data_IF_669354764539
#
_entry.id   IF_669354764539
#
_cell.length_a   1.000
_cell.length_b   1.000
_cell.length_c   1.000
_cell.angle_alpha   90.00
_cell.angle_beta   90.00
_cell.angle_gamma   90.00
#
_symmetry.space_group_name_H-M   'P 1'
#
loop_
_entity.id
_entity.type
_entity.pdbx_description
1 polymer ?
#
# COMPACT_ATOMS: atom_id res chain seq x y z
N UNK A 1 -39.39 -28.64 -53.80
CA UNK A 1 -39.30 -27.70 -52.42
C UNK A 1 -38.70 -28.02 -51.49
N UNK A 2 -37.61 -28.70 -51.11
CA UNK A 2 -36.91 -28.95 -49.72
C UNK A 2 -35.34 -28.04 -50.29
N UNK A 3 -34.76 -28.22 -51.75
CA UNK A 3 -33.41 -27.42 -51.78
C UNK A 3 -33.54 -25.94 -51.49
N UNK A 4 -35.04 -25.55 -51.30
CA UNK A 4 -35.37 -23.68 -51.69
C UNK A 4 -35.01 -23.53 -49.55
N UNK A 5 -35.91 -24.33 -49.30
CA UNK A 5 -35.37 -24.28 -47.53
C UNK A 5 -33.64 -24.41 -46.95
N UNK A 6 -33.18 -25.58 -47.77
CA UNK A 6 -32.03 -25.61 -46.92
C UNK A 6 -30.85 -24.37 -47.59
N UNK A 7 -31.03 -23.77 -48.64
CA UNK A 7 -30.43 -22.36 -49.24
C UNK A 7 -30.69 -21.14 -48.37
N UNK A 8 -31.98 -21.04 -47.77
CA UNK A 8 -32.12 -19.95 -47.30
C UNK A 8 -31.60 -19.83 -45.56
N UNK A 9 -32.00 -21.24 -45.33
CA UNK A 9 -31.65 -21.33 -43.27
C UNK A 9 -29.61 -20.94 -43.82
N UNK A 10 -29.09 -21.72 -44.79
CA UNK A 10 -27.37 -21.50 -44.90
C UNK A 10 -27.66 -20.33 -44.73
N UNK A 11 -28.01 -19.43 -45.93
CA UNK A 11 -27.87 -17.84 -45.46
C UNK A 11 -28.06 -16.54 -44.94
N UNK A 12 -29.18 -17.67 -43.57
CA UNK A 12 -29.41 -16.81 -42.44
C UNK A 12 -28.54 -16.88 -41.31
N UNK A 13 -27.62 -18.01 -41.17
CA UNK A 13 -26.67 -18.45 -40.17
C UNK A 13 -25.72 -17.68 -40.75
N UNK A 14 -25.29 -17.82 -42.24
CA UNK A 14 -24.44 -16.82 -42.27
C UNK A 14 -24.13 -15.43 -42.15
N UNK A 15 -25.09 -15.01 -42.00
CA UNK A 15 -26.12 -13.30 -41.79
C UNK A 15 -25.53 -13.20 -40.21
N UNK A 16 -26.27 -14.15 -39.35
CA UNK A 16 -26.30 -13.97 -38.03
C UNK A 16 -24.56 -14.11 -37.64
N UNK A 17 -24.10 -15.15 -38.06
CA UNK A 17 -22.45 -15.45 -37.86
C UNK A 17 -21.89 -14.13 -37.81
N UNK A 18 -22.02 -13.44 -39.26
CA UNK A 18 -20.79 -11.98 -39.31
C UNK A 18 -21.34 -10.97 -37.62
N UNK A 19 -22.73 -10.44 -37.99
CA UNK A 19 -23.13 -9.73 -36.54
C UNK A 19 -22.71 -10.37 -35.35
N UNK A 20 -22.85 -11.27 -35.18
CA UNK A 20 -22.20 -11.94 -33.71
C UNK A 20 -20.48 -11.94 -33.92
N UNK A 21 -19.90 -12.25 -34.62
CA UNK A 21 -18.13 -12.16 -35.25
C UNK A 21 -17.51 -10.69 -34.69
N UNK A 22 -18.54 -10.05 -35.31
CA UNK A 22 -18.68 -8.37 -35.11
C UNK A 22 -18.65 -8.02 -34.14
N UNK A 23 -19.38 -8.50 -33.04
CA UNK A 23 -20.22 -8.65 -31.56
C UNK A 23 -18.73 -8.51 -30.91
N UNK A 24 -18.37 -9.44 -31.07
CA UNK A 24 -17.22 -10.10 -30.20
C UNK A 24 -16.05 -9.81 -30.34
N UNK A 25 -15.64 -9.22 -31.78
CA UNK A 25 -14.41 -8.82 -31.87
C UNK A 25 -14.59 -6.82 -31.06
N UNK A 26 -15.70 -6.36 -30.91
CA UNK A 26 -15.75 -5.25 -30.69
C UNK A 26 -15.52 -5.73 -28.60
N UNK A 27 -16.20 -6.95 -28.42
CA UNK A 27 -16.15 -6.93 -26.95
C UNK A 27 -14.58 -7.16 -26.38
N UNK A 28 -14.13 -7.80 -27.48
CA UNK A 28 -12.68 -8.19 -27.28
C UNK A 28 -12.00 -6.95 -27.15
N UNK A 29 -11.67 -5.66 -27.76
CA UNK A 29 -10.88 -4.93 -28.09
C UNK A 29 -11.25 -3.77 -27.02
N UNK A 30 -13.14 -3.88 -26.57
CA UNK A 30 -12.97 -3.06 -25.26
C UNK A 30 -12.69 -3.34 -24.09
N UNK A 31 -12.51 -4.75 -24.06
CA UNK A 31 -12.06 -5.75 -23.09
C UNK A 31 -10.89 -5.27 -22.94
N UNK A 32 -9.71 -5.29 -23.92
CA UNK A 32 -8.33 -5.04 -24.42
C UNK A 32 -7.62 -3.46 -23.78
N UNK A 33 -8.77 -2.58 -24.26
CA UNK A 33 -8.51 -1.31 -23.71
C UNK A 33 -8.70 -0.96 -22.39
N UNK A 34 -9.74 -2.02 -21.66
CA UNK A 34 -10.10 -1.71 -20.29
C UNK A 34 -8.76 -1.85 -19.62
N UNK A 35 -8.03 -3.51 -19.74
CA UNK A 35 -7.43 -3.83 -19.14
C UNK A 35 -5.97 -2.76 -19.93
N UNK A 36 -5.88 -1.97 -20.63
CA UNK A 36 -5.01 -1.24 -20.81
C UNK A 36 -4.53 -0.41 -19.91
N UNK A 37 -5.90 0.50 -19.73
CA UNK A 37 -6.51 1.79 -18.73
C UNK A 37 -5.95 1.21 -17.33
N UNK A 38 -6.26 0.00 -17.17
CA UNK A 38 -5.72 -0.77 -15.61
C UNK A 38 -4.16 -0.78 -15.32
N UNK A 39 -3.67 -0.99 -16.73
CA UNK A 39 -2.55 -1.23 -15.94
C UNK A 39 -1.83 -0.04 -16.36
N UNK A 40 -2.47 0.94 -16.90
CA UNK A 40 -1.36 2.02 -17.55
C UNK A 40 -1.64 2.47 -15.64
N UNK A 41 -2.88 2.78 -14.68
CA UNK A 41 -3.20 3.79 -13.72
C UNK A 41 -2.61 2.94 -12.76
N UNK A 42 -2.26 1.25 -13.08
CA UNK A 42 -1.62 1.14 -11.74
C UNK A 42 -0.19 1.31 -12.03
N UNK A 43 0.63 1.18 -13.01
CA UNK A 43 2.22 1.75 -13.38
C UNK A 43 2.61 3.12 -12.93
N UNK A 44 1.60 4.42 -13.33
CA UNK A 44 1.29 5.25 -12.80
C UNK A 44 1.29 5.46 -11.20
N UNK A 45 0.48 4.50 -10.22
CA UNK A 45 0.94 3.82 -9.39
C UNK A 45 2.01 3.78 -8.49
N UNK A 46 2.65 2.58 -9.10
CA UNK A 46 3.76 1.82 -8.95
C UNK A 46 5.21 2.99 -8.55
N UNK A 47 5.25 3.58 -9.71
CA UNK A 47 6.81 4.57 -9.86
C UNK A 47 6.60 5.17 -8.81
N UNK A 48 5.73 5.62 -8.34
CA UNK A 48 5.32 6.75 -6.93
C UNK A 48 5.78 6.71 -6.11
N UNK A 49 5.24 5.05 -5.25
CA UNK A 49 4.53 4.34 -4.28
C UNK A 49 5.67 4.28 -2.94
N UNK A 50 7.35 3.70 -3.58
CA UNK A 50 8.05 3.57 -2.90
C UNK A 50 8.21 4.48 -2.19
N UNK A 51 8.19 5.72 -2.12
CA UNK A 51 8.43 6.89 -0.97
C UNK A 51 7.36 6.71 -0.33
N UNK A 52 6.71 6.55 -0.25
CA UNK A 52 4.99 6.76 0.77
C UNK A 52 5.18 5.63 1.53
N UNK A 53 5.94 4.18 0.94
CA UNK A 53 5.96 3.32 1.57
C UNK A 53 6.54 3.40 2.96
N UNK A 54 8.19 3.51 2.20
CA UNK A 54 9.11 3.53 3.20
C UNK A 54 9.04 4.64 4.02
N UNK A 55 8.38 5.58 3.70
CA UNK A 55 8.07 6.78 5.15
C UNK A 55 7.10 6.60 5.70
N UNK A 56 6.08 5.34 5.75
CA UNK A 56 5.06 4.79 6.43
C UNK A 56 5.46 3.76 6.98
N UNK A 57 6.49 2.75 6.83
CA UNK A 57 7.21 1.64 7.75
C UNK A 57 8.09 2.54 8.32
N UNK A 58 8.89 3.43 8.38
CA UNK A 58 9.84 4.19 9.28
C UNK A 58 9.28 4.86 10.43
N UNK A 59 8.02 5.29 9.99
CA UNK A 59 7.20 5.84 11.10
C UNK A 59 6.94 4.91 12.11
N UNK A 60 6.42 3.85 11.87
CA UNK A 60 5.68 2.76 12.33
C UNK A 60 6.87 2.14 13.16
N UNK A 61 7.91 1.81 12.71
CA UNK A 61 9.31 1.47 13.58
C UNK A 61 9.46 2.27 14.75
N UNK A 62 9.68 3.54 14.30
CA UNK A 62 9.94 4.86 15.22
C UNK A 62 9.24 5.23 16.09
N UNK A 63 7.87 4.76 16.02
CA UNK A 63 6.92 4.90 17.02
C UNK A 63 6.68 3.62 17.92
N UNK A 64 7.07 2.48 17.60
CA UNK A 64 7.32 0.87 18.15
C UNK A 64 8.74 1.24 19.47
N UNK A 65 9.87 1.83 18.75
CA UNK A 65 10.62 2.20 19.54
C UNK A 65 10.44 3.25 20.55
N UNK A 66 9.52 3.87 20.57
CA UNK A 66 9.38 5.10 21.33
C UNK A 66 8.64 4.84 22.75
N UNK A 67 7.55 3.87 22.24
CA UNK A 67 6.52 3.02 22.94
C UNK A 67 7.59 2.55 23.71
N UNK A 68 8.79 1.66 23.35
CA UNK A 68 9.30 0.39 24.13
C UNK A 68 10.45 1.48 25.14
N UNK A 69 10.88 2.29 24.51
CA UNK A 69 11.61 3.14 25.30
C UNK A 69 10.72 4.57 26.98
N UNK A 70 9.87 4.11 26.55
CA UNK A 70 8.70 5.22 27.67
C UNK A 70 8.24 3.21 28.76
N UNK A 71 8.20 2.74 28.00
CA UNK A 71 8.03 1.52 29.17
C UNK A 71 9.65 1.01 29.80
N UNK A 72 10.68 1.27 29.04
CA UNK A 72 11.51 1.33 29.61
C UNK A 72 12.07 2.33 30.84
N UNK A 73 11.76 3.17 30.73
CA UNK A 73 11.36 4.58 31.81
C UNK A 73 10.85 4.28 32.57
N UNK A 74 9.55 4.07 32.20
CA UNK A 74 8.52 4.23 33.67
C UNK A 74 8.57 3.11 34.45
N UNK A 75 9.02 2.07 34.26
CA UNK A 75 10.08 0.87 34.76
C UNK A 75 11.11 1.29 35.71
N UNK A 76 12.04 1.97 35.10
CA UNK A 76 13.19 2.23 35.98
C UNK A 76 13.00 3.29 36.36
N UNK A 77 11.81 4.54 36.33
CA UNK A 77 11.62 5.45 37.76
C UNK A 77 11.11 4.73 39.08
N UNK A 78 9.96 3.79 38.75
CA UNK A 78 9.26 2.54 39.12
C UNK A 78 10.30 1.90 40.39
N UNK A 79 11.12 1.31 39.62
CA UNK A 79 12.50 0.44 40.23
C UNK A 79 13.26 1.33 41.28
N UNK A 80 13.47 2.73 40.62
CA UNK A 80 14.45 3.59 41.48
C UNK A 80 13.59 4.01 42.65
N UNK A 81 12.04 4.34 42.60
CA UNK A 81 11.65 4.93 43.31
C UNK A 81 11.10 4.03 44.44
N UNK A 82 11.44 2.22 44.37
CA UNK A 82 10.97 0.88 44.85
C UNK A 82 11.85 0.54 45.56
N UNK A 83 13.22 0.43 44.92
CA UNK A 83 15.07 0.13 45.50
C UNK A 83 15.66 1.18 46.21
N UNK A 84 15.54 2.66 45.52
CA UNK A 84 16.43 3.38 45.98
C UNK A 84 17.83 3.29 45.01
N UNK A 85 17.91 1.83 44.15
CA UNK A 85 18.81 1.61 43.79
C UNK A 85 19.31 2.65 42.68
N UNK A 86 20.44 3.59 42.56
CA UNK A 86 20.61 4.46 41.55
C UNK A 86 21.34 3.92 40.07
N UNK A 87 21.33 2.89 40.06
CA UNK A 87 21.23 1.88 38.93
C UNK A 87 19.90 2.30 37.83
N UNK A 88 19.34 2.38 38.41
CA UNK A 88 17.77 2.97 38.08
C UNK A 88 17.86 3.99 37.44
N UNK A 89 18.37 5.06 38.23
CA UNK A 89 18.66 6.10 37.58
C UNK A 89 19.50 6.68 36.76
N UNK A 90 20.15 5.94 36.36
CA UNK A 90 21.50 5.60 35.47
C UNK A 90 21.30 5.30 34.36
N UNK A 91 19.97 4.30 34.50
CA UNK A 91 19.58 3.68 33.49
C UNK A 91 18.47 4.22 32.91
N UNK A 92 17.62 5.29 33.66
CA UNK A 92 16.29 6.28 32.70
C UNK A 92 17.23 7.50 32.42
N UNK A 93 18.16 7.89 32.65
CA UNK A 93 19.05 8.60 31.74
C UNK A 93 19.54 8.43 30.89
N UNK A 94 20.37 7.36 30.61
CA UNK A 94 20.75 6.94 29.40
C UNK A 94 19.38 6.52 28.10
N UNK A 95 18.35 6.10 29.15
CA UNK A 95 17.42 6.09 27.39
C UNK A 95 16.43 7.34 27.54
N UNK A 96 16.38 8.15 28.20
CA UNK A 96 16.07 9.61 27.99
C UNK A 96 16.82 9.70 26.42
N UNK A 97 17.91 9.91 26.54
CA UNK A 97 18.70 10.62 25.55
C UNK A 97 18.22 9.76 24.16
N UNK A 98 18.04 8.52 24.07
CA UNK A 98 17.85 7.64 23.36
C UNK A 98 16.19 7.87 22.75
N UNK A 99 15.12 8.38 23.95
CA UNK A 99 13.70 8.58 23.36
C UNK A 99 13.54 10.10 22.47
N UNK A 100 14.41 10.81 23.36
CA UNK A 100 14.86 12.43 22.53
C UNK A 100 15.04 11.95 21.23
N UNK A 101 16.27 11.76 21.31
CA UNK A 101 16.91 11.62 19.60
C UNK A 101 15.65 10.51 18.86
N UNK A 102 14.94 9.64 19.22
CA UNK A 102 14.14 8.68 18.54
C UNK A 102 12.64 9.79 18.47
N UNK A 103 12.54 10.62 18.93
CA UNK A 103 10.62 12.03 18.86
C UNK A 103 11.73 13.02 17.86
N UNK A 104 12.68 13.13 17.59
CA UNK A 104 13.95 14.37 16.71
C UNK A 104 13.15 13.59 15.54
N UNK A 105 14.10 12.34 15.19
CA UNK A 105 14.10 11.37 14.40
C UNK A 105 12.28 11.41 13.27
N UNK A 106 11.54 11.55 14.26
CA UNK A 106 10.16 11.29 14.11
C UNK A 106 9.53 12.87 13.60
N UNK A 107 9.87 13.71 14.38
CA UNK A 107 9.64 15.13 13.83
C UNK A 107 10.35 15.57 12.33
N UNK A 108 11.12 14.92 12.13
CA UNK A 108 12.29 15.15 10.72
C UNK A 108 11.33 14.51 9.94
N UNK A 109 10.97 13.23 10.07
CA UNK A 109 9.91 12.15 8.93
C UNK A 109 8.58 13.14 8.71
N UNK A 110 8.00 13.52 9.72
CA UNK A 110 6.88 14.18 9.86
C UNK A 110 6.62 15.30 8.46
N UNK A 111 8.09 16.24 9.34
CA UNK A 111 8.19 17.51 8.41
C UNK A 111 8.94 17.43 6.85
N UNK A 112 9.54 16.25 6.53
CA UNK A 112 9.63 15.98 5.32
C UNK A 112 8.69 15.51 4.57
N UNK A 113 7.17 15.24 5.32
CA UNK A 113 6.43 14.42 4.55
C UNK A 113 5.33 15.31 4.29
N UNK A 114 5.73 16.73 4.75
CA UNK A 114 4.52 17.87 4.70
C UNK A 114 4.81 19.50 3.60
N UNK A 115 6.40 18.69 3.25
CA UNK A 115 7.06 19.66 2.16
C UNK A 115 7.03 18.86 0.91
N UNK A 116 6.21 17.86 0.52
CA UNK A 116 5.69 17.53 -0.64
C UNK A 116 4.75 17.62 -1.31
#
# INVERSE_FOLDING_TARGET
>A
MRAASMKVESRQHLGMSKFVIGFVCISVILTLGLVGVLVWNSMHEYFFHESVHAARIRFAELSAKILHLDEVLTMSARMAAATGDLQWEKRYRKFELQLDAAIKGGLALAGKSLDI
#
